data_IF_916983232287
#
_entry.id   IF_916983232287
#
_cell.length_a   1.000
_cell.length_b   1.000
_cell.length_c   1.000
_cell.angle_alpha   90.00
_cell.angle_beta   90.00
_cell.angle_gamma   90.00
#
_symmetry.space_group_name_H-M   'P 1'
#
loop_
_entity.id
_entity.type
_entity.pdbx_description
1 polymer ?
#
# COMPACT_ATOMS: atom_id res chain seq x y z
N UNK A 1 -5.17 -18.66 2.81
CA UNK A 1 -4.08 -17.86 3.37
C UNK A 1 -3.80 -17.46 1.40
N UNK A 2 -4.58 -15.91 1.01
CA UNK A 2 -4.16 -15.21 -0.11
C UNK A 2 -2.96 -14.11 0.52
N UNK A 3 -1.60 -14.75 0.52
CA UNK A 3 -0.93 -13.47 0.99
C UNK A 3 -0.48 -13.00 -0.48
N UNK A 4 -0.51 -11.71 -0.21
CA UNK A 4 0.03 -10.78 -1.49
C UNK A 4 1.40 -11.23 -2.43
N UNK A 5 0.76 -12.20 -3.61
CA UNK A 5 2.00 -12.83 -3.85
C UNK A 5 3.65 -12.16 -3.58
N UNK A 6 4.18 -12.93 -2.70
CA UNK A 6 5.68 -12.44 -2.49
C UNK A 6 6.79 -11.68 -3.39
N UNK A 7 6.92 -11.96 -4.87
CA UNK A 7 7.32 -10.66 -5.70
C UNK A 7 6.56 -9.98 -5.33
N UNK A 8 6.03 -9.40 -5.90
CA UNK A 8 4.57 -8.41 -5.64
C UNK A 8 4.76 -7.47 -4.48
N UNK A 9 5.23 -8.51 -3.07
CA UNK A 9 5.24 -7.48 -2.16
C UNK A 9 6.72 -7.17 -1.56
N UNK A 10 8.00 -7.87 -2.82
CA UNK A 10 8.87 -6.90 -2.82
C UNK A 10 9.25 -5.84 -3.57
N UNK A 11 8.07 -5.67 -4.29
CA UNK A 11 8.32 -4.49 -5.35
C UNK A 11 7.42 -3.30 -4.21
N UNK A 12 6.60 -3.64 -3.48
CA UNK A 12 5.50 -3.04 -2.31
C UNK A 12 6.73 -2.39 -1.42
N UNK A 13 7.48 -3.73 -0.56
CA UNK A 13 8.55 -2.78 0.26
C UNK A 13 9.71 -2.08 -0.46
N UNK A 14 9.80 -1.79 -1.66
CA UNK A 14 10.87 -0.60 -2.34
C UNK A 14 9.87 0.95 -2.34
N UNK A 15 8.54 0.45 -2.75
CA UNK A 15 7.63 1.67 -2.93
C UNK A 15 7.27 2.14 -1.52
N UNK A 16 6.96 1.15 -0.44
CA UNK A 16 7.13 1.99 1.07
C UNK A 16 7.59 1.31 2.41
N UNK A 17 8.98 1.82 2.07
CA UNK A 17 9.89 1.07 3.05
C UNK A 17 9.94 1.21 4.31
N UNK A 18 9.34 2.76 4.29
CA UNK A 18 9.05 2.71 6.05
C UNK A 18 7.68 2.21 6.73
N UNK A 19 7.14 1.14 5.83
CA UNK A 19 5.96 0.45 6.63
C UNK A 19 6.33 -0.80 7.04
N UNK A 20 5.39 -1.86 7.65
CA UNK A 20 5.53 -3.40 7.66
C UNK A 20 4.56 -4.06 6.52
N UNK A 21 5.12 -5.27 6.02
CA UNK A 21 3.96 -5.53 5.29
C UNK A 21 2.52 -6.35 6.03
N UNK A 22 2.32 -5.94 6.94
CA UNK A 22 1.02 -6.19 7.42
C UNK A 22 -0.30 -4.90 7.03
N UNK A 23 0.75 -3.58 7.09
CA UNK A 23 0.30 -2.11 7.04
C UNK A 23 0.30 -1.96 5.03
N UNK A 24 1.46 -2.69 4.47
CA UNK A 24 1.15 -2.31 3.09
C UNK A 24 0.10 -3.21 2.35
N UNK A 25 -0.32 -4.38 3.09
CA UNK A 25 -1.37 -5.35 2.65
C UNK A 25 -2.41 -4.26 2.84
N UNK A 26 -3.32 -4.23 4.19
CA UNK A 26 -4.12 -3.10 4.23
C UNK A 26 -4.47 -2.05 3.76
N UNK A 27 -3.23 -1.42 3.29
CA UNK A 27 -3.37 0.13 2.79
C UNK A 27 -3.43 -0.42 1.06
N UNK A 28 -2.87 -1.33 0.52
CA UNK A 28 -3.10 -1.92 -0.95
C UNK A 28 -4.55 -2.10 -0.96
N UNK A 29 -5.56 -3.45 -0.36
CA UNK A 29 -6.73 -3.37 0.20
C UNK A 29 -7.91 -2.79 -0.10
N UNK A 30 -7.02 -1.79 0.50
CA UNK A 30 -7.80 -0.20 0.97
C UNK A 30 -7.80 0.60 -0.15
N UNK A 31 -6.71 0.80 -0.64
CA UNK A 31 -6.67 1.48 -2.08
C UNK A 31 -7.51 1.27 -3.22
N UNK A 32 -7.20 -0.01 -3.40
CA UNK A 32 -7.99 -0.96 -4.82
C UNK A 32 -9.92 -1.02 -3.93
N UNK A 33 -10.14 -0.13 -3.54
CA UNK A 33 -11.51 0.09 -2.43
C UNK A 33 -12.43 -0.84 -1.96
N UNK A 34 -11.76 -1.85 -1.04
CA UNK A 34 -12.29 -3.19 -0.21
C UNK A 34 -12.61 -2.17 1.21
N UNK A 35 -13.55 -2.22 1.54
CA UNK A 35 -14.02 -1.72 2.80
C UNK A 35 -12.95 -1.82 3.73
N UNK A 36 -13.18 -1.59 5.52
CA UNK A 36 -12.64 -2.42 6.22
C UNK A 36 -13.21 -3.57 6.86
N UNK A 37 -14.53 -3.87 6.25
CA UNK A 37 -15.34 -4.84 6.39
C UNK A 37 -15.01 -6.18 5.88
N UNK A 38 -14.65 -5.96 4.55
CA UNK A 38 -14.10 -6.87 3.32
C UNK A 38 -12.57 -7.21 3.79
N UNK A 39 -11.97 -6.08 4.49
CA UNK A 39 -10.36 -6.39 4.91
C UNK A 39 -10.41 -7.20 5.81
N UNK A 40 -11.14 -6.75 6.77
CA UNK A 40 -11.17 -7.86 8.18
C UNK A 40 -11.04 -9.36 8.25
N UNK A 41 -12.78 -9.72 7.22
CA UNK A 41 -13.10 -10.96 6.80
C UNK A 41 -11.62 -11.33 6.27
N UNK A 42 -10.82 -10.74 5.15
CA UNK A 42 -9.78 -10.75 4.03
C UNK A 42 -8.72 -11.64 5.10
N UNK A 43 -7.84 -10.04 6.13
CA UNK A 43 -7.10 -11.18 7.33
C UNK A 43 -7.36 -11.26 8.34
N UNK A 44 -8.35 -12.48 8.21
CA UNK A 44 -9.18 -12.80 9.61
C UNK A 44 -8.59 -11.66 10.61
N UNK A 45 -9.16 -11.03 10.60
CA UNK A 45 -8.94 -9.75 11.83
C UNK A 45 -10.24 -8.84 12.45
N UNK A 46 -9.91 -8.14 13.44
CA UNK A 46 -11.48 -7.21 13.79
C UNK A 46 -11.51 -6.46 13.01
N UNK A 47 -12.37 -5.48 12.47
CA UNK A 47 -12.77 -3.96 12.24
C UNK A 47 -11.79 -3.33 12.68
N UNK A 48 -11.65 -3.01 13.87
CA UNK A 48 -10.58 -2.76 14.63
C UNK A 48 -9.27 -2.00 14.64
N UNK A 49 -8.93 -3.36 14.57
CA UNK A 49 -7.69 -3.61 14.03
C UNK A 49 -6.99 -3.02 12.38
N UNK A 50 -7.49 -3.01 11.25
CA UNK A 50 -7.83 -2.54 10.49
C UNK A 50 -8.26 -1.02 10.07
N UNK A 51 -9.23 -0.31 10.94
CA UNK A 51 -9.56 1.06 11.46
C UNK A 51 -8.00 1.49 11.99
N UNK A 52 -7.85 0.81 12.56
CA UNK A 52 -6.42 1.78 13.51
C UNK A 52 -4.91 1.55 12.69
N UNK A 53 -5.12 0.38 11.76
CA UNK A 53 -4.01 0.31 10.83
C UNK A 53 -3.94 1.26 10.00
N UNK A 54 -5.59 1.99 9.84
CA UNK A 54 -5.78 2.98 8.58
C UNK A 54 -5.38 4.14 9.04
N UNK A 55 -5.44 4.65 10.76
CA UNK A 55 -5.22 5.57 11.19
C UNK A 55 -3.89 5.89 11.07
N UNK A 56 -3.02 4.69 11.81
CA UNK A 56 -1.78 4.88 11.79
C UNK A 56 -0.98 5.12 10.62
N UNK A 57 -1.77 4.30 9.36
CA UNK A 57 -0.73 4.98 8.14
C UNK A 57 -0.95 6.42 7.83
N UNK A 58 -2.50 6.83 7.98
CA UNK A 58 -3.00 8.64 8.07
C UNK A 58 -1.87 9.23 8.71
N UNK A 59 -1.58 9.14 9.91
CA UNK A 59 -0.48 9.63 11.26
C UNK A 59 1.18 9.70 10.22
N UNK A 60 1.23 8.69 9.79
CA UNK A 60 2.73 8.68 9.22
C UNK A 60 3.16 9.20 7.95
N UNK A 61 2.28 9.56 7.54
CA UNK A 61 2.22 9.56 6.01
C UNK A 61 2.04 11.35 6.28
N UNK A 62 1.11 12.06 7.20
CA UNK A 62 0.68 12.79 7.09
C UNK A 62 -0.47 13.36 6.17
N UNK A 63 -1.38 12.41 6.09
CA UNK A 63 -2.80 12.06 5.27
C UNK A 63 -3.87 12.74 6.06
N UNK A 64 -4.65 13.53 5.26
CA UNK A 64 -5.65 14.75 6.08
C UNK A 64 -7.24 13.49 6.15
N UNK A 65 -6.95 12.60 5.35
CA UNK A 65 -7.91 11.52 5.46
C UNK A 65 -7.44 10.13 4.82
N UNK A 66 -8.18 9.03 4.77
CA UNK A 66 -8.53 7.78 4.11
C UNK A 66 -8.68 7.57 2.42
N UNK A 67 -9.25 8.87 1.88
CA UNK A 67 -9.35 9.31 0.89
C UNK A 67 -8.00 9.44 0.52
N UNK A 68 -7.67 10.81 0.82
CA UNK A 68 -6.43 10.97 0.41
C UNK A 68 -4.93 9.88 0.83
N UNK A 69 -5.20 8.94 1.75
CA UNK A 69 -4.19 8.16 1.79
C UNK A 69 -4.04 7.17 0.35
N UNK A 70 -5.62 6.82 -0.07
CA UNK A 70 -5.68 6.25 -1.83
C UNK A 70 -5.07 7.05 -2.64
N UNK A 71 -5.28 8.06 -2.84
CA UNK A 71 -4.63 8.84 -3.88
C UNK A 71 -3.01 9.10 -3.77
N UNK A 72 -2.65 8.73 -2.26
CA UNK A 72 -0.46 8.98 -1.37
C UNK A 72 -0.33 7.56 -2.46
N UNK A 73 -1.18 6.27 -1.89
CA UNK A 73 -0.94 4.47 -2.18
C UNK A 73 -1.20 4.57 -4.23
N UNK A 74 -1.55 5.37 -5.00
CA UNK A 74 -2.01 5.03 -6.33
C UNK A 74 -0.83 6.05 -7.19
N UNK A 75 -0.49 7.13 -6.34
CA UNK A 75 0.40 8.34 -7.04
C UNK A 75 1.94 7.90 -6.72
N UNK A 76 2.34 7.11 -5.48
CA UNK A 76 3.76 6.78 -5.26
C UNK A 76 4.25 5.37 -6.23
N UNK A 77 3.23 4.56 -6.52
CA UNK A 77 2.91 3.29 -6.93
C UNK A 77 3.22 3.59 -8.65
N UNK A 78 2.68 4.80 -9.12
CA UNK A 78 2.33 5.31 -10.20
C UNK A 78 3.98 5.98 -10.83
N UNK A 79 4.51 6.48 -9.94
CA UNK A 79 5.97 7.24 -9.83
C UNK A 79 6.36 6.28 -9.95
N UNK A 80 6.99 5.54 -8.91
CA UNK A 80 7.53 4.14 -8.85
C UNK A 80 7.96 3.72 -10.36
N UNK A 81 6.94 3.29 -11.03
CA UNK A 81 6.72 2.30 -12.12
C UNK A 81 7.01 3.43 -13.45
N UNK A 82 6.38 4.41 -13.21
CA UNK A 82 7.47 5.78 -14.24
C UNK A 82 9.11 5.91 -14.39
N UNK A 83 9.75 5.97 -13.15
CA UNK A 83 10.77 6.11 -12.76
C UNK A 83 11.76 4.86 -13.03
N UNK A 84 10.88 3.55 -12.82
CA UNK A 84 11.81 2.27 -13.39
C UNK A 84 11.29 2.11 -14.95
N UNK A 85 11.02 1.96 -15.28
CA UNK A 85 10.53 2.25 -16.90
C UNK A 85 11.63 3.43 -17.43
N UNK A 86 11.81 4.33 -16.45
CA UNK A 86 12.99 5.46 -17.20
C UNK A 86 14.24 4.90 -17.35
N UNK A 87 14.69 4.37 -15.50
CA UNK A 87 16.05 3.82 -15.88
C UNK A 87 15.72 2.76 -17.01
N UNK A 88 15.39 1.76 -16.99
CA UNK A 88 15.28 0.76 -18.25
C UNK A 88 15.47 1.51 -19.94
N UNK A 89 15.10 2.60 -20.20
CA UNK A 89 14.81 3.22 -21.65
C UNK A 89 16.48 4.32 -21.46
N UNK A 90 16.93 3.99 -20.57
CA UNK A 90 17.97 4.94 -20.84
C UNK A 90 19.60 3.85 -20.82
N UNK A 91 19.55 3.50 -21.96
CA UNK A 91 21.23 2.96 -22.24
C UNK A 91 21.86 3.49 -21.78
N UNK A 92 23.35 2.22 -20.74
CA UNK A 92 24.72 2.93 -20.23
C UNK A 92 25.20 3.82 -21.39
N UNK A 93 25.60 5.10 -21.39
CA UNK A 93 26.32 5.60 -21.58
C UNK A 93 28.38 5.00 -21.62
#
# INVERSE_FOLDING_TARGET
MAIIDPIRMEILRKVFPEINDIKIEVFTLFAFGMTIREISVYRNTTHQAVYKTLKELCDQYNSPSNEALKTLYITRLALHSFLELRIELTPEQ
#
